data_IF_407189737661
#
_entry.id   IF_407189737661
#
_cell.length_a   1.000
_cell.length_b   1.000
_cell.length_c   1.000
_cell.angle_alpha   90.00
_cell.angle_beta   90.00
_cell.angle_gamma   90.00
#
_symmetry.space_group_name_H-M   'P 1'
#
loop_
_entity.id
_entity.type
_entity.pdbx_description
1 polymer ?
#
# COMPACT_ATOMS: atom_id res chain seq x y z
N UNK A 1 -24.52 -4.15 -15.88
CA UNK A 1 -23.98 -4.22 -14.37
C UNK A 1 -22.90 -3.47 -14.25
N UNK A 2 -23.19 -2.45 -13.49
CA UNK A 2 -22.00 -1.63 -12.61
C UNK A 2 -21.12 -2.49 -11.50
N UNK A 3 -19.90 -2.65 -11.58
CA UNK A 3 -19.25 -3.69 -11.35
C UNK A 3 -19.05 -2.44 -9.38
N UNK A 4 -19.51 -2.92 -8.48
CA UNK A 4 -19.04 -2.08 -7.29
C UNK A 4 -18.00 -3.29 -6.59
N UNK A 5 -16.95 -2.90 -6.92
CA UNK A 5 -15.93 -2.87 -5.54
C UNK A 5 -15.91 -3.04 -4.00
N UNK A 6 -16.36 -3.43 -3.52
CA UNK A 6 -16.57 -3.98 -2.25
C UNK A 6 -14.83 -4.86 -1.40
N UNK A 7 -14.88 -4.32 -0.55
CA UNK A 7 -13.86 -4.66 0.58
C UNK A 7 -14.43 -6.25 0.89
N UNK A 8 -13.37 -7.18 0.60
CA UNK A 8 -14.26 -8.79 1.64
C UNK A 8 -13.83 -8.93 2.72
N UNK A 9 -12.53 -7.98 3.47
CA UNK A 9 -11.98 -7.86 4.55
C UNK A 9 -11.57 -6.02 4.97
N UNK A 10 -11.97 -6.05 6.14
CA UNK A 10 -11.72 -4.23 6.80
C UNK A 10 -10.93 -4.63 7.53
N UNK A 11 -10.23 -3.67 8.27
CA UNK A 11 -9.08 -3.57 9.28
C UNK A 11 -9.28 -2.10 9.59
N UNK A 12 -9.34 -1.86 10.96
CA UNK A 12 -8.69 -0.57 11.39
C UNK A 12 -7.47 0.04 10.86
N UNK A 13 -6.68 -1.03 11.09
CA UNK A 13 -4.85 -0.40 10.51
C UNK A 13 -4.73 -1.41 9.43
N UNK A 14 -3.69 -0.91 8.73
CA UNK A 14 -3.19 -1.87 7.58
C UNK A 14 -2.14 -2.69 8.64
N UNK A 15 -1.72 -3.02 9.59
CA UNK A 15 -0.66 -4.14 10.17
C UNK A 15 -1.52 -4.79 10.95
N UNK A 16 -2.83 -5.22 11.19
CA UNK A 16 -4.29 -5.80 11.69
C UNK A 16 -3.87 -6.79 10.30
N UNK A 17 -3.62 -6.44 9.59
CA UNK A 17 -3.45 -7.52 7.77
C UNK A 17 -2.36 -8.41 7.86
N UNK A 18 -2.37 -9.20 9.09
CA UNK A 18 -0.97 -10.13 9.69
C UNK A 18 -0.34 -10.59 8.11
N UNK A 19 0.70 -10.92 8.14
CA UNK A 19 1.57 -11.31 7.12
C UNK A 19 0.95 -13.55 7.24
N UNK A 20 0.51 -13.99 8.44
CA UNK A 20 0.20 -14.96 8.59
C UNK A 20 -1.15 -15.27 7.73
N UNK A 21 -2.04 -14.30 8.29
CA UNK A 21 -3.77 -14.23 7.66
C UNK A 21 -3.46 -13.91 6.33
N UNK A 22 -2.69 -13.03 6.07
CA UNK A 22 -2.60 -12.71 4.28
C UNK A 22 -1.77 -14.01 3.63
N UNK A 23 -0.70 -14.73 4.40
CA UNK A 23 -0.44 -16.26 3.37
C UNK A 23 -1.75 -17.16 3.60
N UNK A 24 -2.66 -17.20 4.57
CA UNK A 24 -3.46 -18.42 4.88
C UNK A 24 -4.56 -17.99 3.72
N UNK A 25 -5.10 -16.51 3.44
CA UNK A 25 -6.22 -16.52 2.39
C UNK A 25 -5.40 -16.14 0.90
N UNK A 26 -4.17 -16.56 0.67
CA UNK A 26 -3.08 -16.96 -0.67
C UNK A 26 -2.47 -15.94 -1.46
N UNK A 27 -2.72 -14.44 -0.32
CA UNK A 27 -1.76 -13.08 -0.94
C UNK A 27 -0.61 -13.64 -1.29
N UNK A 28 0.07 -13.23 -2.44
CA UNK A 28 1.49 -12.76 -2.87
C UNK A 28 1.88 -11.53 -3.46
N UNK A 29 1.25 -10.76 -3.42
CA UNK A 29 1.50 -10.13 -4.00
C UNK A 29 0.20 -8.15 -2.94
N UNK A 30 0.94 -7.28 -2.72
CA UNK A 30 0.12 -6.39 -2.02
C UNK A 30 0.28 -5.01 -2.67
N UNK A 31 -0.70 -4.57 -3.31
CA UNK A 31 -0.56 -2.68 -3.93
C UNK A 31 -1.02 -1.75 -2.36
N UNK A 32 -0.09 -0.96 -1.93
CA UNK A 32 -0.52 0.19 -1.47
C UNK A 32 -0.62 1.52 -1.81
N UNK A 33 -1.34 2.36 -0.97
CA UNK A 33 -1.51 3.38 -0.93
C UNK A 33 -0.60 4.16 0.29
N UNK A 34 -0.60 5.44 0.39
CA UNK A 34 1.01 5.97 1.01
C UNK A 34 -0.38 6.43 2.40
N UNK A 35 -1.03 7.74 1.61
CA UNK A 35 -1.52 8.90 2.95
C UNK A 35 -2.78 8.51 3.28
N UNK A 36 -3.09 8.09 4.84
CA UNK A 36 -4.18 7.83 5.72
C UNK A 36 -4.24 6.32 5.23
N UNK A 37 -3.26 5.66 4.83
CA UNK A 37 -3.35 4.17 4.76
C UNK A 37 -2.14 3.38 5.83
N UNK A 38 -0.65 4.07 5.18
CA UNK A 38 0.57 3.67 5.65
C UNK A 38 0.54 4.86 6.39
N UNK A 39 0.39 6.02 6.24
CA UNK A 39 0.84 6.83 7.13
C UNK A 39 0.01 8.35 6.99
N UNK A 40 0.08 9.25 7.50
CA UNK A 40 -0.69 10.37 7.52
C UNK A 40 0.34 11.43 6.23
N UNK A 41 -0.41 12.51 5.46
CA UNK A 41 -0.08 12.96 4.68
C UNK A 41 1.29 13.84 4.73
N UNK A 42 1.31 14.64 6.39
CA UNK A 42 1.91 15.24 6.44
C UNK A 42 3.58 14.82 7.09
N UNK A 43 3.51 13.83 7.19
CA UNK A 43 4.49 12.22 7.31
C UNK A 43 5.10 12.31 6.40
N UNK A 44 6.08 12.85 5.98
CA UNK A 44 7.10 12.80 4.49
C UNK A 44 7.24 11.05 4.66
N UNK A 45 8.07 10.86 5.56
CA UNK A 45 8.47 9.09 5.80
C UNK A 45 8.00 8.05 6.39
N UNK A 46 8.16 6.80 5.95
CA UNK A 46 7.52 5.65 6.69
C UNK A 46 8.09 5.63 8.21
N UNK A 47 6.85 5.42 9.25
CA UNK A 47 6.76 5.01 10.53
C UNK A 47 7.68 3.70 10.50
N UNK A 48 8.43 3.22 11.79
CA UNK A 48 8.85 2.30 11.75
C UNK A 48 7.84 1.03 11.90
N UNK A 49 6.87 1.50 12.49
CA UNK A 49 5.23 0.37 12.08
C UNK A 49 5.13 0.14 10.49
N UNK A 50 5.27 0.65 9.42
CA UNK A 50 5.43 0.53 8.17
C UNK A 50 6.46 -0.16 7.72
N UNK A 51 7.68 0.08 8.20
CA UNK A 51 8.84 -0.66 7.87
C UNK A 51 9.09 -1.94 8.49
N UNK A 52 8.40 -2.29 9.60
CA UNK A 52 8.27 -3.54 10.66
C UNK A 52 7.30 -4.37 9.92
N UNK A 53 6.48 -4.04 9.22
CA UNK A 53 5.54 -4.70 8.79
C UNK A 53 5.76 -5.27 7.33
N UNK A 54 6.25 -4.60 6.35
CA UNK A 54 6.86 -4.63 5.04
C UNK A 54 8.22 -5.74 5.31
N UNK A 55 9.08 -5.15 5.62
CA UNK A 55 10.15 -6.09 6.13
C UNK A 55 9.49 -7.54 6.48
N UNK A 56 8.43 -7.67 7.14
CA UNK A 56 7.77 -9.21 7.29
C UNK A 56 7.07 -9.17 6.30
N UNK A 57 6.18 -8.92 5.62
CA UNK A 57 5.68 -9.64 4.19
C UNK A 57 7.08 -9.69 3.36
N UNK A 58 8.12 -8.94 3.30
CA UNK A 58 8.72 -9.27 2.47
C UNK A 58 10.07 -10.83 2.74
N UNK A 59 10.27 -11.23 3.83
CA UNK A 59 10.75 -12.58 4.72
C UNK A 59 9.91 -13.61 4.15
N UNK A 60 8.51 -13.13 3.82
CA UNK A 60 7.61 -14.09 3.53
C UNK A 60 7.16 -14.53 2.51
N UNK A 61 7.98 -13.70 1.82
CA UNK A 61 7.96 -14.17 -0.02
C UNK A 61 6.32 -13.08 -0.22
N UNK A 62 5.57 -12.31 0.32
CA UNK A 62 5.12 -11.16 -0.22
C UNK A 62 5.45 -10.28 -0.61
N UNK A 63 5.49 -9.82 -2.16
CA UNK A 63 5.79 -8.78 -2.46
C UNK A 63 4.71 -7.48 -2.68
N UNK A 64 5.90 -5.85 -2.57
CA UNK A 64 4.97 -5.01 -2.02
C UNK A 64 4.88 -4.28 -3.33
N UNK A 65 4.14 -2.89 -3.70
CA UNK A 65 4.04 -2.38 -4.54
C UNK A 65 3.67 -0.76 -4.53
N UNK A 66 4.18 -0.08 -4.03
CA UNK A 66 3.46 1.46 -3.94
C UNK A 66 2.32 2.07 -5.43
N UNK A 67 1.00 2.35 -5.01
CA UNK A 67 0.74 3.50 -6.56
C UNK A 67 -0.20 4.38 -5.57
N UNK A 68 0.43 5.68 -5.76
CA UNK A 68 -0.44 6.64 -5.23
C UNK A 68 -0.77 7.81 -6.19
N UNK A 69 -1.83 8.28 -6.00
CA UNK A 69 -2.30 9.36 -6.82
C UNK A 69 -1.64 11.31 -6.76
N UNK A 70 -0.61 11.17 -5.29
CA UNK A 70 0.55 11.92 -5.40
C UNK A 70 1.52 12.67 -6.63
N UNK A 71 2.25 13.67 -6.37
CA UNK A 71 3.23 13.91 -7.22
C UNK A 71 4.58 13.16 -7.17
N UNK A 72 5.15 12.86 -7.93
CA UNK A 72 6.19 11.93 -8.11
C UNK A 72 7.20 12.56 -6.45
N UNK A 73 7.80 13.25 -6.21
CA UNK A 73 8.49 13.93 -5.44
C UNK A 73 8.02 13.10 -3.78
N UNK A 74 6.53 13.38 -3.78
CA UNK A 74 5.91 12.72 -2.54
C UNK A 74 6.52 11.81 -2.63
N UNK A 75 5.81 10.89 -3.44
CA UNK A 75 6.06 9.22 -3.48
C UNK A 75 7.55 8.59 -3.23
N UNK A 76 8.39 9.16 -4.35
CA UNK A 76 9.74 8.71 -4.14
C UNK A 76 10.46 9.01 -3.21
N UNK A 77 10.35 9.82 -2.45
CA UNK A 77 10.40 10.73 -1.27
C UNK A 77 10.16 9.81 -0.06
N UNK A 78 8.98 9.04 0.13
CA UNK A 78 8.73 8.61 0.85
C UNK A 78 9.04 6.80 0.91
N UNK A 79 9.14 6.52 -0.79
CA UNK A 79 9.55 5.50 -0.94
C UNK A 79 11.21 5.10 -1.00
N UNK A 80 12.12 6.33 -0.51
CA UNK A 80 13.32 6.01 -0.24
C UNK A 80 14.02 4.78 0.37
N UNK A 81 13.28 4.87 1.55
CA UNK A 81 13.88 3.96 2.32
C UNK A 81 13.34 2.03 2.18
N UNK A 82 11.82 2.41 1.28
CA UNK A 82 11.08 1.05 1.51
C UNK A 82 11.81 0.63 0.15
N UNK A 83 12.17 1.23 -0.71
CA UNK A 83 12.51 0.43 -2.10
C UNK A 83 11.75 -0.37 -2.86
N UNK A 84 10.73 -0.48 -2.72
CA UNK A 84 9.72 -1.13 -3.32
C UNK A 84 9.07 -0.47 -5.04
N UNK A 85 8.68 -0.82 -5.84
CA UNK A 85 8.30 -0.54 -7.03
C UNK A 85 7.08 0.15 -6.50
N UNK A 86 7.01 1.99 -7.23
CA UNK A 86 6.20 3.15 -6.99
C UNK A 86 5.94 3.71 -8.33
N UNK A 87 4.62 3.99 -8.13
CA UNK A 87 3.81 4.78 -9.20
C UNK A 87 3.17 5.85 -9.09
N UNK A 88 3.66 6.95 -8.89
CA UNK A 88 3.10 8.05 -8.96
C UNK A 88 2.38 8.55 -9.75
N UNK A 89 1.10 9.66 -9.97
CA UNK A 89 -0.14 10.20 -10.59
C UNK A 89 -0.84 9.18 -10.96
N UNK A 90 -0.71 8.02 -10.25
CA UNK A 90 -2.09 6.79 -10.41
C UNK A 90 -3.02 6.69 -11.33
N UNK A 91 -3.80 8.03 -10.82
CA UNK A 91 -5.05 8.13 -10.95
C UNK A 91 -5.96 7.23 -10.33
N UNK A 92 -5.75 6.40 -9.44
CA UNK A 92 -6.71 5.57 -8.84
C UNK A 92 -7.62 6.51 -8.39
N UNK A 93 -9.16 5.91 -7.74
CA UNK A 93 -9.80 4.97 -8.67
C UNK A 93 -10.92 5.78 -9.80
N UNK A 94 -9.90 7.21 -10.14
CA UNK A 94 -10.46 7.84 -10.76
C UNK A 94 -11.11 7.05 -12.07
N UNK A 95 -12.30 7.55 -12.73
CA UNK A 95 -12.86 7.27 -13.75
C UNK A 95 -11.99 7.93 -14.54
N UNK A 96 -11.56 7.42 -16.16
CA UNK A 96 -11.14 8.03 -16.77
C UNK A 96 -12.22 8.26 -17.93
N UNK A 97 -12.72 9.95 -17.61
CA UNK A 97 -13.48 9.92 -18.71
C UNK A 97 -13.36 9.36 -20.03
N UNK A 98 -14.52 8.64 -20.21
CA UNK A 98 -14.38 8.00 -21.76
C UNK A 98 -14.67 8.92 -23.01
#
# INVERSE_FOLDING_TARGET
MKFTFVPEYRFDTFDMASVEFLLNIGVRGIILDIDNTLEPYENAVPGERVVSWLSSLSEHGIRAAIVSNNGRERVEFFNKELSLPAYYKAKKPFKRNL
#
